data_IF_208975882627
#
_entry.id   IF_208975882627
#
_cell.length_a   1.000
_cell.length_b   1.000
_cell.length_c   1.000
_cell.angle_alpha   90.00
_cell.angle_beta   90.00
_cell.angle_gamma   90.00
#
_symmetry.space_group_name_H-M   'P 1'
#
loop_
_entity.id
_entity.type
_entity.pdbx_description
1 polymer ?
#
# COMPACT_ATOMS: atom_id res chain seq x y z
N UNK A 1 33.27 -3.38 6.33
CA UNK A 1 33.60 -3.83 7.65
C UNK A 1 32.92 -4.54 8.11
N UNK A 2 33.40 -5.82 8.09
CA UNK A 2 32.73 -7.24 7.83
C UNK A 2 32.72 -8.03 8.80
N UNK A 3 31.52 -8.47 9.69
CA UNK A 3 31.46 -9.22 10.97
C UNK A 3 31.70 -10.83 10.69
N UNK A 4 32.50 -11.79 11.17
CA UNK A 4 32.89 -13.05 11.25
C UNK A 4 31.79 -13.57 12.34
N UNK A 5 30.96 -14.69 11.68
CA UNK A 5 30.27 -15.11 12.63
C UNK A 5 30.49 -16.44 12.81
N UNK A 6 31.34 -16.88 14.53
CA UNK A 6 31.62 -17.89 15.05
C UNK A 6 30.76 -18.64 14.84
N UNK A 7 30.98 -19.83 14.56
CA UNK A 7 29.91 -21.12 14.39
C UNK A 7 30.10 -22.45 15.11
N UNK A 8 29.74 -21.65 16.82
CA UNK A 8 29.58 -22.89 17.73
C UNK A 8 28.47 -22.67 19.50
N UNK A 9 27.43 -22.49 18.34
CA UNK A 9 26.00 -22.29 19.19
C UNK A 9 24.77 -22.88 18.15
N UNK A 10 24.01 -23.87 18.67
CA UNK A 10 23.37 -24.56 18.02
C UNK A 10 21.75 -23.31 18.99
N UNK A 11 21.97 -22.24 18.09
CA UNK A 11 20.64 -21.36 18.63
C UNK A 11 19.50 -21.45 17.77
N UNK A 12 18.60 -21.89 18.62
CA UNK A 12 17.18 -22.27 18.28
C UNK A 12 16.53 -20.79 18.17
N UNK A 13 16.90 -20.22 16.89
CA UNK A 13 16.55 -18.87 16.43
C UNK A 13 15.85 -19.84 15.06
N UNK A 14 14.54 -20.25 15.30
CA UNK A 14 13.93 -20.41 13.83
C UNK A 14 13.31 -18.80 13.46
N UNK A 15 14.32 -18.42 12.17
CA UNK A 15 13.95 -16.91 11.58
C UNK A 15 13.22 -17.94 10.71
N UNK A 16 11.38 -17.52 11.07
CA UNK A 16 10.83 -17.69 10.38
C UNK A 16 11.48 -16.95 8.61
N UNK A 17 11.78 -17.15 7.68
CA UNK A 17 12.16 -17.15 6.52
C UNK A 17 10.81 -16.87 6.01
N UNK A 18 10.49 -14.99 5.30
CA UNK A 18 9.00 -15.18 5.02
C UNK A 18 9.90 -15.84 3.17
N UNK A 19 8.97 -16.85 3.49
CA UNK A 19 8.95 -17.41 1.57
C UNK A 19 8.88 -16.48 0.39
N UNK A 20 7.93 -15.30 0.59
CA UNK A 20 7.78 -14.83 -0.27
C UNK A 20 8.96 -13.40 -0.39
N UNK A 21 9.92 -13.47 0.63
CA UNK A 21 11.11 -12.35 0.22
C UNK A 21 11.75 -12.51 -1.21
N UNK A 22 11.68 -11.67 -1.53
CA UNK A 22 11.55 -11.12 -3.47
C UNK A 22 10.78 -11.70 -3.85
N UNK A 23 9.41 -12.29 -4.05
CA UNK A 23 8.41 -12.15 -5.02
C UNK A 23 8.62 -10.57 -5.34
N UNK A 24 8.06 -10.68 -6.74
CA UNK A 24 7.61 -9.32 -7.59
C UNK A 24 6.20 -9.70 -8.30
N UNK A 25 5.38 -9.08 -7.90
CA UNK A 25 4.75 -8.94 -8.92
C UNK A 25 3.88 -7.48 -10.27
N UNK A 26 4.40 -7.61 -11.29
CA UNK A 26 3.49 -6.63 -12.32
C UNK A 26 2.64 -6.82 -12.81
N UNK A 27 2.08 -5.33 -13.10
CA UNK A 27 0.60 -5.40 -13.57
C UNK A 27 0.26 -4.35 -14.15
N UNK A 28 -0.51 -4.31 -14.95
CA UNK A 28 -1.27 -3.05 -15.37
C UNK A 28 -2.77 -3.10 -14.63
N UNK A 29 -3.21 -1.52 -14.41
CA UNK A 29 -4.80 -1.78 -14.25
C UNK A 29 -5.22 -0.32 -14.05
N UNK A 30 -6.35 -0.18 -14.37
CA UNK A 30 -7.16 0.96 -14.79
C UNK A 30 -8.47 1.19 -13.87
N UNK A 31 -8.19 1.83 -12.75
CA UNK A 31 -9.10 1.74 -11.60
C UNK A 31 -9.38 3.55 -11.21
N UNK A 32 -10.73 3.76 -10.81
CA UNK A 32 -10.86 5.15 -10.30
C UNK A 32 -10.51 5.54 -9.06
N UNK A 33 -10.04 4.84 -8.14
CA UNK A 33 -9.48 5.22 -7.04
C UNK A 33 -8.46 3.99 -6.44
N UNK A 34 -7.45 4.39 -6.22
CA UNK A 34 -5.70 3.94 -5.59
C UNK A 34 -6.05 4.27 -4.10
N UNK A 35 -6.23 3.45 -3.10
CA UNK A 35 -5.97 3.72 -1.38
C UNK A 35 -4.61 2.80 -1.48
N UNK A 36 -3.79 3.63 -0.70
CA UNK A 36 -2.57 2.99 -0.32
C UNK A 36 -2.48 3.13 1.49
N UNK A 37 -2.35 2.28 2.29
CA UNK A 37 -2.40 2.74 3.69
C UNK A 37 -1.31 1.74 4.07
N UNK A 38 -0.78 2.40 5.50
CA UNK A 38 0.38 1.21 6.15
C UNK A 38 -0.45 1.04 7.01
N UNK A 39 -0.37 -0.61 7.25
CA UNK A 39 -1.14 -1.45 8.31
C UNK A 39 0.11 -2.06 9.31
N UNK A 40 0.00 -1.82 10.44
CA UNK A 40 0.59 -2.26 11.48
C UNK A 40 0.33 -4.04 11.84
N UNK A 41 0.08 -5.11 11.79
CA UNK A 41 -0.57 -6.38 12.45
C UNK A 41 0.59 -6.80 13.21
N UNK A 42 -0.03 -7.15 14.17
CA UNK A 42 0.89 -8.04 15.60
C UNK A 42 1.25 -9.47 15.46
N UNK A 43 1.20 -10.23 14.42
CA UNK A 43 1.48 -11.47 14.25
C UNK A 43 2.48 -11.32 12.59
N UNK A 44 2.07 -10.30 11.86
CA UNK A 44 2.85 -10.44 10.63
C UNK A 44 3.80 -8.66 10.15
N UNK A 45 3.70 -8.04 11.41
CA UNK A 45 4.50 -6.91 11.15
C UNK A 45 4.02 -5.75 10.46
N UNK A 46 4.45 -4.59 9.94
CA UNK A 46 3.78 -3.46 8.94
C UNK A 46 4.01 -3.76 7.55
N UNK A 47 2.50 -3.52 6.56
CA UNK A 47 2.65 -3.65 5.07
C UNK A 47 1.93 -2.54 4.57
N UNK A 48 2.36 -2.57 3.39
CA UNK A 48 1.02 -1.62 2.94
C UNK A 48 -0.22 -2.25 2.33
N UNK A 49 -0.75 -2.08 2.63
CA UNK A 49 -2.43 -2.36 1.86
C UNK A 49 -2.93 -1.69 0.97
N UNK A 50 -3.27 -1.79 -0.42
CA UNK A 50 -3.59 -1.41 -1.25
C UNK A 50 -4.64 -1.83 -1.93
N UNK A 51 -5.81 -0.73 -1.48
CA UNK A 51 -7.24 -0.85 -2.22
C UNK A 51 -7.15 -0.18 -3.74
N UNK A 52 -7.84 -1.00 -4.39
CA UNK A 52 -8.53 -0.77 -6.05
C UNK A 52 -9.87 -1.14 -5.97
N UNK A 53 -10.26 0.52 -6.28
CA UNK A 53 -11.99 0.82 -6.27
C UNK A 53 -12.41 1.18 -7.46
N UNK A 54 -13.36 0.40 -8.60
CA UNK A 54 -13.46 0.66 -9.89
C UNK A 54 -15.16 1.10 -9.44
N UNK A 55 -15.77 0.71 -8.71
CA UNK A 55 -17.39 1.11 -8.61
C UNK A 55 -17.97 2.00 -8.38
N UNK A 56 -17.36 2.96 -8.81
CA UNK A 56 -17.84 4.47 -8.92
C UNK A 56 -17.88 5.07 -10.96
N UNK A 57 -18.21 4.33 -11.38
CA UNK A 57 -19.19 5.47 -12.62
C UNK A 57 -19.46 6.56 -12.39
N UNK A 58 -19.24 7.41 -12.97
CA UNK A 58 -19.79 8.81 -12.73
C UNK A 58 -21.46 8.23 -13.97
N UNK A 59 -22.41 8.51 -13.43
CA UNK A 59 -23.80 9.10 -13.62
C UNK A 59 -25.40 8.53 -12.73
N UNK A 60 -26.60 8.58 -13.38
CA UNK A 60 -27.63 8.75 -12.48
C UNK A 60 -27.41 7.93 -11.56
N UNK A 61 -26.95 6.56 -11.70
CA UNK A 61 -26.54 5.77 -10.01
C UNK A 61 -25.51 5.88 -9.28
N UNK A 62 -24.83 6.69 -9.89
CA UNK A 62 -23.70 6.92 -9.05
C UNK A 62 -24.60 8.14 -7.73
N UNK A 63 -25.16 9.39 -8.41
CA UNK A 63 -25.61 10.11 -7.14
C UNK A 63 -27.23 9.82 -6.61
N UNK A 64 -28.02 8.59 -7.27
CA UNK A 64 -28.96 7.76 -6.47
C UNK A 64 -27.52 6.86 -5.09
N UNK A 65 -26.92 6.39 -5.91
CA UNK A 65 -25.82 5.86 -4.86
C UNK A 65 -25.42 6.31 -3.87
N UNK A 66 -24.67 7.99 -4.16
CA UNK A 66 -24.32 9.09 -3.17
C UNK A 66 -24.49 9.03 -1.81
N UNK A 67 -25.90 9.31 -1.43
CA UNK A 67 -26.70 9.04 -0.04
C UNK A 67 -25.97 7.91 0.97
N UNK A 68 -25.62 7.12 -0.46
CA UNK A 68 -25.49 5.35 1.14
C UNK A 68 -23.72 5.39 1.03
N UNK A 69 -23.27 6.13 0.37
CA UNK A 69 -21.68 5.76 0.60
C UNK A 69 -20.87 7.53 0.71
N UNK A 70 -21.79 8.55 1.25
CA UNK A 70 -21.12 9.19 1.97
C UNK A 70 -21.08 9.07 3.35
N UNK A 71 -20.09 9.00 3.81
CA UNK A 71 -19.79 8.59 5.09
C UNK A 71 -19.20 7.36 5.35
N UNK A 72 -19.45 6.22 4.25
CA UNK A 72 -19.27 5.42 4.32
C UNK A 72 -17.92 4.66 3.37
N UNK A 73 -16.78 4.01 4.10
CA UNK A 73 -15.87 3.67 3.14
C UNK A 73 -16.08 2.43 2.23
N UNK A 74 -15.79 2.76 0.44
CA UNK A 74 -16.07 2.41 -0.44
C UNK A 74 -15.41 0.88 -0.30
N UNK A 75 -16.30 -0.34 -1.05
CA UNK A 75 -16.07 -1.74 -0.92
C UNK A 75 -15.14 -1.35 -2.23
N UNK A 76 -13.26 -2.17 -1.94
CA UNK A 76 -12.65 -2.02 -2.88
C UNK A 76 -13.08 -3.71 -3.77
N UNK A 77 -12.31 -3.39 -4.82
CA UNK A 77 -13.22 -4.95 -5.68
C UNK A 77 -11.72 -5.51 -5.90
N UNK A 78 -10.67 -5.11 -5.37
CA UNK A 78 -9.42 -6.02 -5.22
C UNK A 78 -8.80 -5.31 -4.11
N UNK A 79 -7.98 -6.09 -3.42
CA UNK A 79 -6.65 -5.82 -2.40
C UNK A 79 -5.51 -6.81 -2.64
N UNK A 80 -4.30 -5.47 -2.26
CA UNK A 80 -2.70 -6.45 -2.18
C UNK A 80 -2.24 -6.13 -0.83
N UNK A 81 -1.77 -7.00 -0.78
CA UNK A 81 -0.69 -6.74 0.49
C UNK A 81 0.87 -6.93 -0.01
N UNK A 82 1.37 -5.88 0.52
CA UNK A 82 2.96 -5.99 -0.32
C UNK A 82 3.70 -4.82 1.20
N UNK A 83 5.27 -5.04 0.62
CA UNK A 83 6.03 -3.84 1.43
C UNK A 83 6.76 -3.26 1.09
N UNK A 84 6.69 -3.12 -0.36
CA UNK A 84 7.00 -1.99 -1.51
C UNK A 84 6.36 -2.33 -2.45
N UNK A 85 5.57 -0.77 -3.09
CA UNK A 85 5.07 -0.76 -4.00
C UNK A 85 5.95 0.64 -5.44
N UNK A 86 5.42 -0.15 -6.68
CA UNK A 86 6.01 1.11 -7.61
C UNK A 86 5.15 1.59 -8.47
N UNK A 87 4.70 2.74 -8.72
CA UNK A 87 3.48 2.97 -9.36
C UNK A 87 4.47 3.97 -10.57
N UNK A 88 3.68 3.86 -11.93
CA UNK A 88 4.07 4.13 -13.02
C UNK A 88 3.23 4.51 -13.99
N UNK A 89 2.31 5.85 -13.45
CA UNK A 89 1.25 5.95 -14.26
C UNK A 89 1.60 6.37 -15.65
N UNK A 90 0.78 5.93 -16.84
CA UNK A 90 0.40 5.97 -17.94
C UNK A 90 0.21 7.35 -18.71
N UNK A 91 -0.53 8.22 -17.77
CA UNK A 91 -1.35 9.25 -18.44
C UNK A 91 -0.12 10.44 -18.86
N UNK A 92 -0.49 10.64 -20.17
CA UNK A 92 0.30 11.76 -20.73
C UNK A 92 -0.87 12.77 -20.86
N UNK A 93 -0.67 13.78 -19.95
CA UNK A 93 -1.56 15.41 -19.40
C UNK A 93 -3.07 14.57 -18.73
N UNK A 94 -2.90 14.79 -18.24
CA UNK A 94 -4.93 14.85 -17.21
C UNK A 94 -4.33 15.97 -16.49
N UNK A 95 -4.47 17.38 -16.68
CA UNK A 95 -3.68 18.38 -15.71
C UNK A 95 -4.58 18.43 -14.88
N UNK A 96 -5.49 17.80 -13.75
CA UNK A 96 -6.28 17.81 -12.67
C UNK A 96 -6.12 16.57 -11.51
N UNK A 97 -4.63 15.60 -12.12
CA UNK A 97 -4.40 14.49 -11.73
C UNK A 97 -3.05 14.84 -10.67
N UNK A 98 -3.61 14.11 -9.35
CA UNK A 98 -2.69 14.78 -8.00
C UNK A 98 -3.02 13.06 -7.55
N UNK A 99 -1.66 13.11 -6.80
CA UNK A 99 -2.18 12.72 -5.58
C UNK A 99 -2.25 12.73 -4.23
N UNK A 100 -2.57 12.42 -3.34
CA UNK A 100 -3.16 12.98 -1.96
C UNK A 100 -2.29 11.75 -0.84
N UNK A 101 -1.41 12.36 0.08
CA UNK A 101 -0.55 11.50 0.73
C UNK A 101 -0.95 12.66 2.32
N UNK A 102 -1.26 11.99 2.97
CA UNK A 102 -1.89 12.65 4.29
C UNK A 102 -2.79 13.55 3.96
N UNK A 103 -3.74 14.07 3.61
CA UNK A 103 -4.33 14.89 2.90
C UNK A 103 -3.76 16.10 2.56
N UNK A 104 -2.13 16.08 2.00
CA UNK A 104 -1.36 17.12 1.08
C UNK A 104 -1.64 16.33 -0.23
N UNK A 105 -1.62 17.34 -1.46
CA UNK A 105 -1.42 17.35 -2.82
C UNK A 105 0.09 17.50 -3.61
N UNK A 106 -0.20 16.67 -4.03
CA UNK A 106 1.16 16.41 -4.91
C UNK A 106 0.99 16.20 -6.65
N UNK A 107 1.75 16.68 -7.32
CA UNK A 107 2.27 16.13 -8.46
C UNK A 107 1.74 14.54 -8.81
N UNK A 108 1.37 14.02 -10.03
CA UNK A 108 1.25 12.63 -10.54
C UNK A 108 3.04 12.52 -11.24
N UNK A 109 3.97 11.64 -10.47
CA UNK A 109 4.95 11.49 -11.06
C UNK A 109 5.16 10.08 -10.88
N UNK A 110 5.81 8.81 -11.78
CA UNK A 110 6.42 7.59 -11.29
C UNK A 110 6.86 7.92 -9.74
N UNK A 111 6.53 6.66 -8.88
CA UNK A 111 7.07 6.58 -7.09
C UNK A 111 7.39 5.51 -6.91
N UNK A 112 7.81 5.44 -5.78
CA UNK A 112 8.21 4.14 -5.27
C UNK A 112 7.34 4.17 -3.35
N UNK A 113 6.49 3.27 -2.99
CA UNK A 113 6.03 3.62 -1.06
C UNK A 113 7.03 2.22 -1.08
N UNK A 114 7.48 2.29 -0.16
CA UNK A 114 7.93 1.41 0.77
C UNK A 114 7.82 1.42 2.62
N UNK A 115 7.80 0.40 3.44
CA UNK A 115 7.43 0.02 4.61
C UNK A 115 8.83 0.50 5.23
N UNK A 116 9.05 0.99 6.07
CA UNK A 116 10.53 1.21 6.95
C UNK A 116 9.58 0.87 8.59
N UNK A 117 9.63 -0.38 8.91
CA UNK A 117 8.87 -0.75 10.05
C UNK A 117 9.87 -0.07 11.25
N UNK A 118 9.03 -0.06 12.21
CA UNK A 118 9.66 1.06 13.79
C UNK A 118 10.32 1.80 13.54
N UNK A 119 10.34 3.04 12.15
CA UNK A 119 11.19 4.00 11.84
C UNK A 119 10.56 5.04 12.65
N UNK A 120 9.93 5.31 14.03
CA UNK A 120 9.52 6.17 14.57
C UNK A 120 8.84 5.07 16.14
N UNK A 121 9.66 5.75 17.16
CA UNK A 121 8.43 5.46 18.28
C UNK A 121 8.00 6.65 18.99
N UNK A 122 6.62 6.26 18.94
CA UNK A 122 5.53 6.84 19.84
C UNK A 122 5.25 6.78 21.25
N UNK A 123 4.20 7.34 22.10
CA UNK A 123 3.53 7.04 23.06
C UNK A 123 2.56 7.05 22.74
N UNK A 124 1.76 5.55 22.96
CA UNK A 124 0.45 5.25 23.09
C UNK A 124 0.21 5.23 24.37
N UNK A 125 -1.25 5.55 24.47
CA UNK A 125 -1.94 5.35 25.69
C UNK A 125 -2.66 3.66 26.25
#
# INVERSE_FOLDING_TARGET
>A
MYTVRDTNTANVNSYKLNEDCNTKTEGHTNVNQLNITCKQNIDTGSSLETKMIDTLTPGVDFVKKINKVIDKELQPNSTINSRTIQLKPQVKEAPDAHYSIDGEEYDVKPLRIEVVPNAIQVFCK
#
